data_IF_394495805795
#
_entry.id   IF_394495805795
#
_cell.length_a   1.000
_cell.length_b   1.000
_cell.length_c   1.000
_cell.angle_alpha   90.00
_cell.angle_beta   90.00
_cell.angle_gamma   90.00
#
_symmetry.space_group_name_H-M   'P 1'
#
loop_
_entity.id
_entity.type
_entity.pdbx_description
1 polymer ?
#
# COMPACT_ATOMS: atom_id res chain seq x y z
N UNK A 1 36.60 44.04 11.76
CA UNK A 1 37.33 43.01 11.16
C UNK A 1 35.36 42.50 11.07
N UNK A 2 34.34 43.11 10.62
CA UNK A 2 33.02 42.24 10.90
C UNK A 2 32.42 41.31 9.77
N UNK A 3 33.25 42.11 8.29
CA UNK A 3 32.90 41.97 7.36
C UNK A 3 33.30 40.22 6.90
N UNK A 4 34.32 39.65 7.35
CA UNK A 4 34.77 38.06 7.19
C UNK A 4 34.22 37.09 7.80
N UNK A 5 33.40 37.44 8.86
CA UNK A 5 32.43 36.52 9.76
C UNK A 5 31.12 36.60 9.01
N UNK A 6 30.43 37.13 8.39
CA UNK A 6 29.60 37.33 7.38
C UNK A 6 29.40 36.87 5.88
N UNK A 7 30.32 36.53 5.78
CA UNK A 7 31.00 36.24 4.05
C UNK A 7 31.00 34.37 4.67
N UNK A 8 31.86 33.96 5.51
CA UNK A 8 31.72 32.66 5.59
C UNK A 8 30.89 32.13 5.96
N UNK A 9 29.62 33.06 6.53
CA UNK A 9 28.40 32.21 7.44
C UNK A 9 27.41 32.31 6.08
N UNK A 10 27.59 33.50 5.08
CA UNK A 10 27.05 32.82 3.90
C UNK A 10 27.52 32.04 2.39
N UNK A 11 28.91 31.76 2.76
CA UNK A 11 29.30 30.50 2.16
C UNK A 11 28.64 29.19 2.57
N UNK A 12 28.90 28.98 3.58
CA UNK A 12 27.99 27.97 4.92
C UNK A 12 26.37 27.53 4.67
N UNK A 13 25.98 28.53 4.54
CA UNK A 13 24.38 28.16 3.84
C UNK A 13 24.33 28.26 2.93
N UNK A 14 25.44 28.57 1.74
CA UNK A 14 25.14 28.36 0.43
C UNK A 14 25.97 26.40 0.18
N UNK A 15 26.69 26.08 0.74
CA UNK A 15 27.04 24.82 0.99
C UNK A 15 26.10 23.88 1.18
N UNK A 16 25.50 24.24 2.88
CA UNK A 16 24.22 23.90 3.18
C UNK A 16 23.05 22.99 2.35
N UNK A 17 23.09 24.62 1.80
CA UNK A 17 21.80 24.35 0.80
C UNK A 17 21.84 23.77 -0.32
N UNK A 18 23.17 23.43 -1.11
CA UNK A 18 23.87 22.92 -1.67
C UNK A 18 23.67 21.65 -1.85
N UNK A 19 23.84 21.03 -0.79
CA UNK A 19 24.04 19.59 -0.12
C UNK A 19 22.16 19.25 0.21
N UNK A 20 21.43 20.13 0.96
CA UNK A 20 20.18 19.83 0.77
C UNK A 20 19.42 19.88 -0.67
N UNK A 21 20.00 20.69 -1.32
CA UNK A 21 19.59 19.86 -3.01
C UNK A 21 19.92 18.74 -3.91
N UNK A 22 21.24 18.73 -3.25
CA UNK A 22 21.92 17.05 -3.43
C UNK A 22 21.31 15.93 -3.23
N UNK A 23 20.45 15.67 -2.42
CA UNK A 23 19.42 14.67 -2.15
C UNK A 23 18.33 14.20 -2.51
N UNK A 24 17.55 15.72 -3.54
CA UNK A 24 16.59 15.09 -4.07
C UNK A 24 16.47 14.38 -5.80
N UNK A 25 17.49 13.79 -5.60
CA UNK A 25 17.88 12.88 -6.93
C UNK A 25 17.34 11.46 -6.81
N UNK A 26 15.86 11.94 -6.44
CA UNK A 26 14.91 10.23 -6.51
C UNK A 26 15.52 9.71 -8.00
N UNK A 27 16.24 8.66 -8.25
CA UNK A 27 16.36 7.75 -9.21
C UNK A 27 14.86 7.27 -9.49
N UNK A 28 13.97 7.95 -10.27
CA UNK A 28 12.58 7.18 -10.57
C UNK A 28 13.34 6.02 -11.21
N UNK A 29 13.12 4.62 -10.76
CA UNK A 29 13.43 3.37 -11.34
C UNK A 29 12.89 3.38 -12.85
N UNK A 30 13.46 2.95 -13.58
CA UNK A 30 13.19 2.59 -14.86
C UNK A 30 12.69 1.46 -14.91
N UNK A 31 10.71 1.87 -15.63
CA UNK A 31 10.07 0.40 -15.66
C UNK A 31 10.74 -0.67 -16.88
N UNK A 32 10.41 -1.65 -16.54
CA UNK A 32 10.89 -2.84 -17.54
C UNK A 32 10.16 -2.78 -18.57
N UNK A 33 10.67 -2.77 -19.64
CA UNK A 33 9.65 -2.84 -21.42
C UNK A 33 8.82 -4.37 -20.83
N UNK A 34 7.48 -4.04 -21.61
CA UNK A 34 6.52 -5.07 -21.60
C UNK A 34 7.04 -5.94 -22.78
N UNK A 35 8.03 -7.11 -22.98
CA UNK A 35 8.81 -8.15 -23.66
C UNK A 35 7.39 -9.41 -24.03
N UNK A 36 6.36 -9.43 -23.17
CA UNK A 36 5.72 -10.63 -23.33
C UNK A 36 4.81 -10.63 -22.37
N UNK A 37 3.52 -12.08 -22.32
CA UNK A 37 2.94 -12.38 -21.01
C UNK A 37 3.64 -12.54 -19.77
N UNK A 38 5.07 -12.67 -20.00
CA UNK A 38 5.85 -13.29 -18.70
C UNK A 38 7.22 -12.90 -18.52
N UNK A 39 7.66 -11.74 -18.35
CA UNK A 39 8.34 -11.06 -18.28
C UNK A 39 9.19 -11.16 -16.33
N UNK A 40 10.26 -12.11 -16.63
CA UNK A 40 10.88 -12.53 -15.78
C UNK A 40 12.75 -12.07 -15.64
N UNK A 41 12.46 -10.83 -15.41
CA UNK A 41 14.12 -9.72 -14.83
C UNK A 41 14.53 -9.91 -13.69
N UNK A 42 13.82 -10.96 -12.77
CA UNK A 42 14.28 -11.08 -11.73
C UNK A 42 15.18 -13.17 -11.94
N UNK A 43 14.99 -13.45 -12.81
CA UNK A 43 15.17 -15.02 -13.13
C UNK A 43 14.37 -16.18 -12.05
N UNK A 44 13.52 -15.88 -11.77
CA UNK A 44 13.05 -16.93 -10.79
C UNK A 44 12.20 -17.60 -11.56
N UNK A 45 12.11 -17.62 -12.70
CA UNK A 45 11.27 -18.89 -13.70
C UNK A 45 11.93 -19.20 -13.92
N UNK A 46 11.76 -21.25 -14.02
CA UNK A 46 12.80 -21.29 -15.51
C UNK A 46 11.89 -21.30 -16.61
N UNK A 47 13.31 -21.93 -17.79
CA UNK A 47 12.44 -22.08 -19.05
C UNK A 47 11.41 -22.71 -19.46
N UNK A 48 11.03 -23.59 -18.48
CA UNK A 48 10.13 -24.95 -19.17
C UNK A 48 8.84 -23.94 -18.37
N UNK A 49 8.59 -23.90 -17.16
CA UNK A 49 7.76 -23.11 -16.55
C UNK A 49 7.11 -21.45 -17.06
N UNK A 50 8.15 -20.73 -18.02
CA UNK A 50 7.82 -19.93 -18.85
C UNK A 50 7.34 -20.01 -19.85
N UNK A 51 7.62 -20.66 -20.65
CA UNK A 51 7.13 -20.97 -22.03
C UNK A 51 5.40 -22.15 -21.58
N UNK A 52 5.30 -22.46 -20.43
CA UNK A 52 4.19 -23.00 -20.30
C UNK A 52 3.12 -22.02 -20.03
N UNK A 53 3.44 -21.23 -19.07
CA UNK A 53 2.60 -20.11 -18.80
C UNK A 53 2.55 -18.83 -19.77
N UNK A 54 3.30 -18.51 -20.22
CA UNK A 54 3.04 -17.74 -21.72
C UNK A 54 2.25 -18.57 -23.02
N UNK A 55 2.12 -20.04 -22.84
CA UNK A 55 0.92 -20.51 -23.32
C UNK A 55 -0.34 -19.79 -23.29
N UNK A 56 -0.29 -20.44 -21.27
CA UNK A 56 -1.54 -20.77 -21.00
C UNK A 56 -2.14 -18.76 -21.03
N UNK A 57 -1.18 -18.38 -21.22
CA UNK A 57 -1.71 -16.93 -20.93
C UNK A 57 -2.78 -16.75 -22.06
N UNK A 58 -1.85 -16.72 -23.27
CA UNK A 58 -2.07 -16.94 -24.82
C UNK A 58 -3.68 -17.45 -25.11
N UNK A 59 -3.33 -18.57 -24.39
CA UNK A 59 -4.68 -19.70 -24.43
C UNK A 59 -6.19 -18.57 -23.97
N UNK A 60 -5.41 -18.22 -22.83
CA UNK A 60 -6.78 -17.73 -22.00
C UNK A 60 -6.79 -16.16 -22.40
N UNK A 61 -6.54 -15.25 -23.37
CA UNK A 61 -6.57 -13.79 -23.50
C UNK A 61 -7.13 -14.32 -24.67
N UNK A 62 -7.04 -15.21 -25.74
CA UNK A 62 -7.77 -15.39 -26.81
C UNK A 62 -9.46 -16.29 -27.30
N UNK A 63 -9.45 -16.30 -25.50
CA UNK A 63 -10.84 -17.31 -25.21
C UNK A 63 -11.59 -16.42 -24.49
N UNK A 64 -10.99 -15.52 -24.12
CA UNK A 64 -11.80 -14.39 -23.22
C UNK A 64 -11.82 -13.28 -22.89
N UNK A 65 -10.45 -12.49 -24.05
CA UNK A 65 -10.27 -11.24 -24.12
C UNK A 65 -9.57 -10.51 -23.19
N UNK A 66 -9.69 -11.39 -21.95
CA UNK A 66 -8.97 -10.51 -20.20
C UNK A 66 -7.49 -11.12 -20.77
N UNK A 67 -6.58 -9.92 -20.34
CA UNK A 67 -5.48 -10.16 -20.51
C UNK A 67 -4.75 -10.26 -18.60
N UNK A 68 -4.00 -11.23 -18.64
CA UNK A 68 -2.80 -11.59 -17.85
C UNK A 68 -1.51 -11.47 -17.92
N UNK A 69 -0.70 -10.15 -17.48
CA UNK A 69 0.57 -10.53 -16.90
C UNK A 69 1.41 -10.70 -16.01
N UNK A 70 2.43 -11.74 -15.91
CA UNK A 70 3.23 -11.58 -14.86
C UNK A 70 4.47 -11.50 -15.18
N UNK A 71 4.81 -10.38 -14.24
CA UNK A 71 6.18 -9.85 -14.15
C UNK A 71 6.85 -10.16 -12.75
N UNK A 72 8.23 -10.37 -12.80
CA UNK A 72 9.16 -10.53 -11.66
C UNK A 72 10.15 -9.47 -11.72
N UNK A 73 10.92 -8.91 -10.65
CA UNK A 73 11.66 -7.31 -10.98
C UNK A 73 12.72 -8.16 -9.69
N UNK A 74 13.67 -7.46 -9.35
CA UNK A 74 14.91 -7.78 -8.56
C UNK A 74 14.64 -7.07 -7.24
N UNK A 75 14.55 -5.97 -7.55
CA UNK A 75 13.78 -4.91 -6.19
C UNK A 75 13.17 -3.97 -6.86
N UNK A 76 12.54 -3.48 -5.93
CA UNK A 76 11.43 -2.05 -5.88
C UNK A 76 12.49 -0.81 -5.36
N UNK A 77 13.81 -1.20 -5.42
CA UNK A 77 14.21 0.38 -5.08
C UNK A 77 13.81 1.39 -3.84
N UNK A 78 13.19 0.15 -2.97
CA UNK A 78 12.91 1.03 -1.78
C UNK A 78 11.19 1.78 -1.88
N UNK A 79 10.93 1.30 -3.01
CA UNK A 79 9.25 2.35 -3.31
C UNK A 79 8.59 0.98 -2.61
N UNK A 80 7.61 1.13 -2.71
CA UNK A 80 6.14 0.30 -2.26
C UNK A 80 5.61 -0.30 -3.39
N UNK A 81 5.29 -1.55 -3.25
CA UNK A 81 4.94 -2.48 -4.02
C UNK A 81 3.55 -1.97 -4.76
N UNK A 82 2.36 -1.17 -4.32
CA UNK A 82 1.09 -1.01 -4.42
C UNK A 82 1.48 0.46 -5.26
N UNK A 83 2.33 1.19 -5.36
CA UNK A 83 1.81 2.29 -6.17
C UNK A 83 3.31 2.15 -7.46
N UNK A 84 3.82 0.91 -7.55
CA UNK A 84 5.00 0.69 -8.27
C UNK A 84 4.18 -0.16 -9.33
N UNK A 85 3.70 -1.37 -8.81
CA UNK A 85 2.66 -2.25 -9.59
C UNK A 85 1.68 -1.24 -10.42
N UNK A 86 0.71 0.05 -9.98
CA UNK A 86 -0.09 0.34 -10.79
C UNK A 86 0.56 1.49 -11.55
N UNK A 87 1.97 2.27 -11.58
CA UNK A 87 2.30 2.98 -12.56
C UNK A 87 3.23 1.91 -13.70
N UNK A 88 3.34 0.27 -13.25
CA UNK A 88 3.89 -0.78 -14.44
C UNK A 88 2.39 -0.74 -15.07
N UNK A 89 1.62 -1.22 -14.93
CA UNK A 89 0.45 -1.72 -15.03
C UNK A 89 0.05 -0.59 -16.50
N UNK A 90 0.31 0.67 -15.72
CA UNK A 90 -0.31 2.06 -16.42
C UNK A 90 0.68 2.17 -17.70
N UNK A 91 1.80 1.86 -17.39
CA UNK A 91 2.80 2.16 -18.32
C UNK A 91 2.60 0.92 -19.45
N UNK A 92 2.27 -0.29 -19.51
CA UNK A 92 2.38 -1.41 -19.88
C UNK A 92 0.75 -1.23 -20.59
N UNK A 93 0.01 -0.67 -20.18
CA UNK A 93 -1.53 -0.13 -20.22
C UNK A 93 -2.16 -1.63 -20.87
N UNK A 94 -2.30 -2.33 -19.87
CA UNK A 94 -2.54 -3.85 -19.73
C UNK A 94 -4.13 -3.64 -19.81
N UNK A 95 -4.68 -4.48 -20.38
CA UNK A 95 -6.55 -5.03 -20.82
C UNK A 95 -6.55 -3.87 -22.01
N UNK A 96 -7.91 -3.91 -22.24
CA UNK A 96 -8.24 -3.75 -23.70
C UNK A 96 -8.77 -1.59 -23.03
N UNK A 97 -8.22 -0.68 -23.43
CA UNK A 97 -8.69 0.84 -23.24
C UNK A 97 -10.40 1.05 -22.53
N UNK A 98 -11.41 0.11 -23.42
CA UNK A 98 -12.75 0.64 -22.80
C UNK A 98 -13.34 -0.62 -21.67
N UNK A 99 -12.70 -1.78 -21.85
CA UNK A 99 -12.82 -2.55 -21.15
C UNK A 99 -12.22 -2.33 -19.44
N UNK A 100 -11.25 -2.31 -19.65
CA UNK A 100 -9.81 -2.39 -18.41
C UNK A 100 -9.85 -3.56 -17.93
N UNK A 101 -9.85 -4.49 -18.36
CA UNK A 101 -9.65 -6.22 -18.51
C UNK A 101 -8.24 -7.04 -18.38
N UNK A 102 -7.57 -5.53 -17.64
CA UNK A 102 -6.11 -6.29 -17.04
C UNK A 102 -6.02 -7.11 -15.85
N UNK A 103 -4.64 -7.93 -15.82
CA UNK A 103 -4.06 -8.22 -14.68
C UNK A 103 -2.63 -8.45 -14.62
N UNK A 104 -1.96 -7.96 -13.73
CA UNK A 104 -0.26 -7.98 -13.14
C UNK A 104 -0.61 -8.73 -12.20
N UNK A 105 0.33 -9.87 -12.06
CA UNK A 105 0.83 -10.00 -10.95
C UNK A 105 2.17 -10.07 -11.23
N UNK A 106 2.88 -9.29 -10.33
CA UNK A 106 4.21 -8.72 -9.77
C UNK A 106 5.02 -9.45 -7.98
N UNK A 107 5.98 -9.99 -8.94
CA UNK A 107 6.61 -10.69 -7.43
C UNK A 107 8.52 -9.38 -7.24
N UNK A 108 8.73 -9.01 -6.20
CA UNK A 108 9.77 -8.89 -5.74
C UNK A 108 10.45 -8.80 -5.00
N UNK A 109 11.16 -10.56 -5.40
CA UNK A 109 12.16 -11.52 -4.46
C UNK A 109 13.25 -10.76 -3.69
N UNK A 110 13.95 -9.75 -3.70
CA UNK A 110 14.45 -9.10 -2.51
C UNK A 110 13.96 -8.52 -1.78
N UNK A 111 12.84 -8.11 -1.99
CA UNK A 111 11.99 -7.27 -0.93
C UNK A 111 11.10 -8.37 -0.51
N UNK A 112 10.76 -9.71 -0.82
CA UNK A 112 9.95 -10.57 -0.65
C UNK A 112 8.33 -9.85 -0.55
N UNK A 113 8.25 -9.13 -1.60
CA UNK A 113 6.81 -8.56 -1.69
C UNK A 113 6.21 -8.82 -3.19
N UNK A 114 4.69 -9.46 -3.28
CA UNK A 114 4.04 -9.61 -4.45
C UNK A 114 2.83 -8.91 -4.21
N UNK A 115 1.85 -8.39 -5.89
CA UNK A 115 0.88 -7.84 -5.85
C UNK A 115 0.56 -8.64 -6.91
N UNK A 116 -0.80 -8.69 -7.09
CA UNK A 116 -2.07 -8.90 -8.16
C UNK A 116 -2.69 -7.50 -7.73
N UNK A 117 -2.75 -6.86 -9.04
CA UNK A 117 -3.07 -5.36 -9.79
C UNK A 117 -3.85 -5.56 -10.54
N UNK A 118 -5.49 -5.31 -10.21
CA UNK A 118 -6.46 -5.75 -10.81
C UNK A 118 -7.13 -4.24 -12.29
N UNK A 119 -7.41 -4.70 -13.62
CA UNK A 119 -8.36 -3.37 -13.93
C UNK A 119 -9.50 -3.66 -13.65
N UNK A 120 -10.10 -2.27 -13.88
CA UNK A 120 -11.29 -1.61 -13.13
C UNK A 120 -12.48 -2.35 -13.71
N UNK A 121 -12.15 -3.09 -14.57
CA UNK A 121 -13.39 -3.89 -15.60
C UNK A 121 -13.37 -4.94 -14.84
N UNK A 122 -12.23 -5.94 -14.32
CA UNK A 122 -12.22 -7.12 -13.79
C UNK A 122 -12.33 -6.55 -11.99
N UNK A 123 -12.46 -5.62 -11.71
CA UNK A 123 -12.70 -5.83 -9.96
C UNK A 123 -14.31 -6.47 -9.45
N UNK A 124 -15.03 -6.14 -9.94
CA UNK A 124 -16.09 -7.05 -9.98
C UNK A 124 -16.28 -8.83 -10.07
N UNK A 125 -15.34 -9.30 -10.46
CA UNK A 125 -15.22 -10.61 -10.87
C UNK A 125 -13.87 -11.04 -9.93
N UNK A 126 -12.97 -10.51 -10.24
CA UNK A 126 -11.32 -10.93 -9.15
C UNK A 126 -11.20 -10.09 -8.27
N UNK A 127 -12.22 -9.93 -7.51
CA UNK A 127 -12.33 -8.69 -5.90
C UNK A 127 -10.65 -8.98 -5.59
N UNK A 128 -10.78 -8.60 -4.77
CA UNK A 128 -9.36 -7.74 -3.31
C UNK A 128 -9.40 -9.15 -2.24
N UNK A 129 -10.74 -9.81 -2.42
CA UNK A 129 -10.94 -11.13 -1.59
C UNK A 129 -10.14 -11.96 -2.44
N UNK A 130 -10.42 -12.36 -3.60
CA UNK A 130 -10.34 -13.16 -4.56
C UNK A 130 -8.65 -13.24 -4.36
N UNK A 131 -7.86 -12.25 -4.70
CA UNK A 131 -6.76 -11.93 -4.86
C UNK A 131 -5.83 -11.96 -3.46
N UNK A 132 -6.05 -11.95 -2.45
CA UNK A 132 -5.99 -11.97 -1.43
C UNK A 132 -6.18 -13.40 -0.88
N UNK A 133 -6.74 -13.96 -1.29
CA UNK A 133 -6.78 -15.88 -0.91
C UNK A 133 -5.89 -16.75 -1.65
N UNK A 134 -5.45 -15.74 -3.28
CA UNK A 134 -4.48 -16.44 -3.73
C UNK A 134 -3.39 -16.00 -3.31
N UNK A 135 -3.10 -14.98 -2.72
CA UNK A 135 -1.71 -14.71 -2.55
C UNK A 135 -1.21 -15.41 -1.54
N UNK A 136 -2.56 -15.55 -0.39
CA UNK A 136 -2.29 -16.24 1.36
C UNK A 136 -2.22 -17.97 1.19
N UNK A 137 -3.02 -18.50 -0.06
CA UNK A 137 -3.11 -19.98 -0.05
C UNK A 137 -2.13 -20.56 -1.37
N UNK A 138 -1.95 -19.84 -1.95
CA UNK A 138 -0.87 -20.29 -3.34
C UNK A 138 0.60 -19.91 -3.63
N UNK A 139 0.72 -18.47 -3.23
CA UNK A 139 1.87 -17.81 -3.43
C UNK A 139 2.93 -17.45 -2.06
N UNK A 140 2.39 -17.16 -0.90
CA UNK A 140 2.89 -17.40 0.79
C UNK A 140 3.70 -18.39 0.63
N UNK A 141 2.94 -20.03 0.60
CA UNK A 141 3.74 -21.07 1.34
C UNK A 141 4.47 -21.81 0.16
N UNK A 142 4.35 -21.59 -1.16
CA UNK A 142 5.43 -21.58 -2.28
C UNK A 142 6.52 -21.23 -1.92
N UNK A 143 6.63 -19.55 -1.99
CA UNK A 143 7.77 -18.82 -2.01
C UNK A 143 8.58 -18.48 -0.46
N UNK A 144 7.81 -18.81 0.35
CA UNK A 144 8.68 -19.54 1.84
C UNK A 144 9.52 -21.19 1.90
N UNK A 145 8.87 -21.68 0.72
CA UNK A 145 10.05 -22.83 0.57
C UNK A 145 10.85 -22.94 -0.92
N UNK A 146 10.90 -21.47 -1.25
CA UNK A 146 11.55 -20.64 -2.54
C UNK A 146 11.06 -21.18 -3.94
N UNK A 147 9.83 -22.56 -4.26
CA UNK A 147 9.34 -22.77 -5.19
C UNK A 147 8.43 -21.52 -5.30
N UNK A 148 9.18 -20.71 -6.45
CA UNK A 148 8.77 -19.25 -7.27
C UNK A 148 7.84 -19.82 -8.22
N UNK A 149 8.14 -20.83 -9.47
CA UNK A 149 7.99 -21.24 -10.57
C UNK A 149 6.14 -22.13 -10.13
N UNK A 150 6.54 -22.83 -8.98
CA UNK A 150 4.95 -23.40 -8.81
C UNK A 150 3.75 -22.28 -8.12
N UNK A 151 4.53 -21.70 -7.21
CA UNK A 151 3.65 -20.86 -6.67
C UNK A 151 2.85 -19.03 -7.61
N UNK A 152 3.71 -18.97 -8.32
CA UNK A 152 3.28 -17.97 -9.79
C UNK A 152 2.30 -18.65 -10.42
N UNK A 153 2.73 -20.50 -11.07
CA UNK A 153 1.72 -21.34 -11.75
C UNK A 153 0.11 -21.04 -11.50
N UNK A 154 0.25 -21.57 -9.74
CA UNK A 154 -1.23 -21.79 -9.09
C UNK A 154 -1.62 -20.52 -9.26
N UNK A 155 -1.03 -19.20 -8.33
CA UNK A 155 -1.42 -17.81 -8.74
C UNK A 155 -2.22 -18.17 -10.19
N UNK A 156 -1.78 -18.09 -11.13
CA UNK A 156 -2.33 -17.77 -12.43
C UNK A 156 -3.71 -18.60 -13.10
N UNK A 157 -3.25 -19.77 -12.76
CA UNK A 157 -4.45 -21.13 -12.34
C UNK A 157 -5.72 -20.51 -11.75
N UNK A 158 -5.81 -20.06 -10.47
CA UNK A 158 -6.99 -20.04 -10.05
C UNK A 158 -7.03 -18.35 -10.52
N UNK A 159 -6.28 -17.35 -10.85
CA UNK A 159 -7.02 -15.84 -11.43
C UNK A 159 -7.60 -16.48 -12.58
N UNK A 160 -7.37 -17.60 -13.55
CA UNK A 160 -8.26 -18.44 -14.62
C UNK A 160 -9.16 -18.78 -14.56
N UNK A 161 -9.37 -19.22 -13.18
CA UNK A 161 -10.24 -20.27 -12.70
C UNK A 161 -11.90 -19.05 -12.37
N UNK A 162 -11.10 -18.24 -11.07
CA UNK A 162 -12.20 -16.95 -11.46
C UNK A 162 -12.73 -16.38 -12.25
N UNK A 163 -12.01 -15.77 -13.19
CA UNK A 163 -12.15 -15.26 -14.40
C UNK A 163 -13.35 -15.94 -14.83
N UNK A 164 -13.12 -17.09 -15.33
CA UNK A 164 -14.22 -18.50 -15.58
C UNK A 164 -15.67 -18.34 -15.00
N UNK A 165 -15.39 -17.38 -13.86
CA UNK A 165 -16.44 -17.72 -13.39
C UNK A 165 -16.72 -18.73 -12.00
N UNK A 166 -16.21 -19.58 -11.86
CA UNK A 166 -15.32 -20.39 -10.79
C UNK A 166 -14.94 -20.19 -9.19
N UNK A 167 -15.65 -19.01 -8.57
CA UNK A 167 -14.59 -18.38 -7.43
C UNK A 167 -14.96 -19.36 -6.49
N UNK A 168 -16.13 -19.97 -6.38
CA UNK A 168 -16.45 -20.56 -5.24
C UNK A 168 -15.58 -21.76 -4.34
N UNK A 169 -14.49 -22.69 -5.74
CA UNK A 169 -13.06 -23.44 -5.31
C UNK A 169 -12.50 -22.68 -4.79
N UNK A 170 -12.10 -21.35 -5.02
CA UNK A 170 -11.31 -21.20 -4.15
C UNK A 170 -11.50 -20.50 -3.01
N UNK A 171 -12.64 -20.05 -2.80
CA UNK A 171 -13.61 -19.55 -1.11
C UNK A 171 -13.73 -20.77 -0.50
N UNK A 172 -14.06 -21.56 -1.32
CA UNK A 172 -13.52 -22.90 -0.39
C UNK A 172 -12.53 -23.51 0.10
N UNK A 173 -11.23 -23.33 -0.59
CA UNK A 173 -10.64 -23.67 -0.20
C UNK A 173 -9.51 -22.80 0.98
N UNK A 174 -10.22 -21.25 0.89
CA UNK A 174 -9.79 -20.56 1.76
C UNK A 174 -10.80 -20.73 3.20
N UNK A 175 -11.74 -21.23 2.86
CA UNK A 175 -11.93 -21.51 4.55
C UNK A 175 -11.94 -22.74 5.15
N UNK A 176 -11.71 -23.79 4.32
CA UNK A 176 -10.28 -24.93 4.70
C UNK A 176 -9.01 -24.68 5.46
N UNK A 177 -8.38 -23.72 4.74
CA UNK A 177 -7.15 -23.27 5.03
C UNK A 177 -7.36 -21.80 5.76
N UNK A 178 -7.61 -21.12 6.69
CA UNK A 178 -7.76 -20.14 7.48
C UNK A 178 -6.65 -20.00 7.94
N UNK A 179 -5.40 -19.27 6.46
CA UNK A 179 -4.76 -18.89 6.65
C UNK A 179 -4.91 -17.83 8.13
N UNK A 180 -3.82 -17.93 8.95
CA UNK A 180 -3.97 -17.44 10.08
C UNK A 180 -3.92 -15.49 10.38
N UNK A 181 -4.72 -15.71 9.72
CA UNK A 181 -5.79 -13.98 9.69
C UNK A 181 -5.80 -13.54 11.11
N UNK A 182 -5.74 -14.22 12.09
CA UNK A 182 -5.47 -13.95 13.57
C UNK A 182 -3.89 -13.79 13.51
N UNK A 183 -3.28 -12.82 13.02
CA UNK A 183 -2.03 -12.37 13.62
C UNK A 183 -2.48 -11.91 15.30
N UNK A 184 -2.13 -12.82 15.92
CA UNK A 184 -2.46 -12.83 17.83
C UNK A 184 -1.49 -11.28 17.88
N UNK A 185 -2.78 -10.23 18.35
CA UNK A 185 -2.13 -9.46 18.58
C UNK A 185 -0.75 -9.40 19.52
N UNK A 186 -0.03 -8.79 18.22
CA UNK A 186 1.60 -8.74 20.06
C UNK A 186 1.51 -8.54 21.00
N UNK A 187 1.47 -9.18 21.87
CA UNK A 187 1.23 -9.15 23.04
C UNK A 187 1.83 -7.73 23.56
N UNK A 188 2.79 -7.45 23.62
CA UNK A 188 3.05 -5.71 23.38
C UNK A 188 2.29 -5.45 23.64
N UNK A 189 1.28 -4.56 21.85
CA UNK A 189 0.56 -4.22 21.68
C UNK A 189 -0.60 -4.02 22.54
N UNK A 190 -1.29 -5.40 22.68
CA UNK A 190 -2.17 -5.77 23.77
C UNK A 190 -2.11 -4.98 25.01
N UNK A 191 -0.67 -5.43 25.66
CA UNK A 191 -0.65 -4.58 27.30
C UNK A 191 -0.64 -3.61 27.10
N UNK A 192 0.09 -2.58 26.02
CA UNK A 192 -0.08 -1.26 25.89
C UNK A 192 -1.65 -1.01 26.16
N UNK A 193 -2.07 -1.20 24.89
CA UNK A 193 -4.02 -0.93 24.90
C UNK A 193 -4.32 -1.13 26.12
N UNK A 194 -3.79 -2.35 26.79
CA UNK A 194 -4.65 -2.63 28.70
C UNK A 194 -3.83 -0.94 29.64
N UNK A 195 -3.20 -0.76 29.34
CA UNK A 195 -2.29 0.44 30.04
C UNK A 195 -2.64 1.49 29.57
N UNK A 196 -2.81 1.66 28.48
CA UNK A 196 -3.75 3.09 28.00
C UNK A 196 -4.63 2.90 28.47
N UNK A 197 -5.84 2.00 28.05
CA UNK A 197 -7.20 2.25 28.51
C UNK A 197 -7.20 2.00 30.12
N UNK A 198 -6.36 1.71 30.69
CA UNK A 198 -6.69 1.78 32.43
C UNK A 198 -6.20 3.09 32.41
N UNK A 199 -5.06 4.06 31.91
CA UNK A 199 -4.65 5.13 32.33
C UNK A 199 -6.08 6.20 32.08
N UNK A 200 -6.14 6.34 30.61
CA UNK A 200 -7.62 6.61 30.31
C UNK A 200 -8.79 6.98 30.95
N UNK A 201 -9.44 5.47 30.94
CA UNK A 201 -10.73 5.56 31.69
C UNK A 201 -10.34 5.72 33.28
N UNK A 202 -9.41 5.41 33.79
CA UNK A 202 -9.15 5.44 35.20
C UNK A 202 -8.73 7.12 35.65
N UNK A 203 -7.87 7.90 34.66
CA UNK A 203 -8.10 9.48 34.46
C UNK A 203 -9.33 10.07 34.48
N UNK A 204 -10.52 9.66 33.68
CA UNK A 204 -11.58 9.98 33.65
C UNK A 204 -12.37 9.30 35.12
N UNK A 205 -12.55 8.43 35.24
CA UNK A 205 -12.99 7.91 36.66
C UNK A 205 -12.94 9.09 38.03
N UNK A 206 -11.54 8.85 38.05
CA UNK A 206 -10.86 9.91 38.88
C UNK A 206 -11.49 11.15 38.94
N UNK A 207 -11.74 11.61 37.80
CA UNK A 207 -12.43 12.82 37.26
C UNK A 207 -13.89 13.18 37.38
N UNK A 208 -14.46 12.31 37.61
CA UNK A 208 -16.13 12.30 37.11
C UNK A 208 -16.69 11.36 38.29
N UNK A 209 -16.58 10.42 38.77
CA UNK A 209 -16.84 9.60 39.78
C UNK A 209 -17.15 9.91 41.49
N UNK A 210 -15.41 10.90 41.68
CA UNK A 210 -15.85 11.43 43.02
C UNK A 210 -16.82 12.85 43.00
N UNK A 211 -17.43 13.27 42.23
CA UNK A 211 -18.05 14.93 42.52
C UNK A 211 -19.42 13.78 42.26
N UNK A 212 -19.45 12.51 41.54
CA UNK A 212 -21.32 12.05 41.23
C UNK A 212 -21.34 11.04 42.59
N UNK A 213 -20.52 10.25 43.27
CA UNK A 213 -20.78 9.37 43.96
C UNK A 213 -19.72 9.40 45.52
N UNK A 214 -19.10 10.70 45.23
CA UNK A 214 -18.59 11.53 46.69
C UNK A 214 -19.48 11.96 47.88
N UNK A 215 -18.63 12.03 48.89
CA UNK A 215 -19.61 13.13 49.90
C UNK A 215 -18.74 14.52 50.30
N UNK A 216 -19.33 15.76 49.79
CA UNK A 216 -19.16 16.66 49.72
C UNK A 216 -18.81 17.34 51.21
N UNK A 217 -17.23 17.70 51.14
CA UNK A 217 -16.78 18.51 52.18
C UNK A 217 -17.37 19.99 52.22
N UNK A 218 -16.80 20.58 50.90
CA UNK A 218 -17.18 22.27 51.20
C UNK A 218 -16.82 22.34 49.53
N UNK A 219 -17.39 23.35 49.05
CA UNK A 219 -17.12 24.00 47.54
C UNK A 219 -16.04 23.36 46.70
N UNK A 220 -16.26 22.44 46.05
CA UNK A 220 -14.96 21.83 44.99
C UNK A 220 -14.17 20.56 45.70
N UNK A 221 -14.76 20.25 46.89
CA UNK A 221 -14.20 19.39 47.60
C UNK A 221 -14.58 18.23 47.89
N UNK A 222 -14.31 16.90 47.62
CA UNK A 222 -15.20 15.52 47.99
C UNK A 222 -14.44 14.20 48.65
N UNK A 223 -14.85 13.76 49.31
CA UNK A 223 -14.42 12.85 49.53
C UNK A 223 -14.80 11.48 49.24
N UNK A 224 -14.03 10.43 48.36
CA UNK A 224 -14.43 9.12 48.12
C UNK A 224 -13.44 8.28 48.35
N UNK A 225 -13.55 6.63 48.34
CA UNK A 225 -13.11 5.55 49.18
C UNK A 225 -11.77 6.48 50.20
N UNK A 226 -12.26 6.93 51.01
CA UNK A 226 -11.03 7.77 52.03
C UNK A 226 -10.05 8.62 51.69
N UNK A 227 -10.14 9.28 50.31
CA UNK A 227 -9.52 10.04 49.51
C UNK A 227 -10.25 11.69 49.40
N UNK A 228 -9.25 12.55 49.78
CA UNK A 228 -10.08 13.73 49.18
C UNK A 228 -9.29 14.73 47.85
N UNK A 229 -10.39 14.60 46.81
CA UNK A 229 -10.22 15.50 45.80
C UNK A 229 -10.50 16.69 45.83
N UNK A 230 -9.75 17.63 45.27
CA UNK A 230 -9.94 19.33 44.95
C UNK A 230 -10.22 19.31 43.50
N UNK A 231 -11.05 19.93 43.28
CA UNK A 231 -11.87 20.43 42.02
C UNK A 231 -11.85 21.79 42.18
N UNK A 232 -10.67 22.85 40.52
CA UNK A 232 -11.05 23.90 40.89
C UNK A 232 -10.63 25.08 41.62
N UNK A 233 -8.89 24.36 41.97
CA UNK A 233 -8.47 25.66 42.45
C UNK A 233 -7.14 26.02 41.16
N UNK A 234 -7.54 26.68 40.38
CA UNK A 234 -6.67 27.30 39.44
C UNK A 234 -5.62 27.47 40.06
N UNK A 235 -4.15 27.20 39.55
CA UNK A 235 -2.92 28.29 39.97
C UNK A 235 -2.65 29.13 39.39
N UNK A 236 -2.78 30.03 40.60
CA UNK A 236 -2.60 31.51 39.70
C UNK A 236 -1.32 31.82 39.69
N UNK A 237 -1.28 32.39 38.27
CA UNK A 237 0.35 32.48 37.89
C UNK A 237 0.55 32.99 36.20
N UNK A 238 0.73 34.07 36.03
CA UNK A 238 1.01 35.25 35.58
C UNK A 238 0.65 34.89 33.97
N UNK A 239 0.38 36.43 33.37
CA UNK A 239 0.13 36.80 31.82
C UNK A 239 0.90 36.59 30.92
N UNK A 240 0.83 35.87 30.41
CA UNK A 240 1.79 35.67 28.74
C UNK A 240 0.78 35.81 27.78
N UNK A 241 0.55 37.04 27.40
CA UNK A 241 -0.08 37.27 26.43
C UNK A 241 0.20 36.58 24.67
N UNK A 242 0.00 36.05 24.08
CA UNK A 242 0.19 35.60 22.80
C UNK A 242 -1.04 35.58 22.39
N UNK A 243 -1.34 36.30 21.20
CA UNK A 243 -2.35 36.11 20.30
C UNK A 243 -2.31 35.49 19.21
N UNK A 244 -3.06 35.00 18.84
CA UNK A 244 -3.06 33.84 17.44
C UNK A 244 -4.36 34.84 16.80
N UNK A 245 -4.33 35.02 15.65
CA UNK A 245 -4.75 35.71 14.47
C UNK A 245 -5.18 34.42 13.80
N UNK A 246 -6.45 34.72 13.71
CA UNK A 246 -7.08 33.00 12.67
C UNK A 246 -6.80 34.10 11.23
N UNK A 247 -6.42 33.58 10.68
CA UNK A 247 -6.08 34.15 9.04
C UNK A 247 -7.57 32.80 8.38
N UNK A 248 -8.38 33.75 7.78
CA UNK A 248 -9.31 32.49 7.15
C UNK A 248 -9.10 32.60 5.51
N UNK A 249 -9.30 31.83 4.52
CA UNK A 249 -9.19 32.37 3.18
C UNK A 249 -8.01 31.93 2.32
N UNK A 250 -8.76 30.87 1.08
CA UNK A 250 -7.96 30.75 0.27
C UNK A 250 -8.74 29.56 -0.86
N UNK A 251 -9.66 29.58 -1.36
CA UNK A 251 -10.42 28.73 -2.59
C UNK A 251 -9.45 27.86 -3.45
N UNK A 252 -9.75 26.70 -3.54
CA UNK A 252 -9.43 25.72 -4.92
C UNK A 252 -9.97 25.86 -6.04
N UNK A 253 -9.56 26.79 -6.90
CA UNK A 253 -9.89 26.77 -8.09
C UNK A 253 -9.08 25.47 -9.24
N UNK A 254 -9.83 24.65 -9.48
CA UNK A 254 -9.75 23.55 -10.79
C UNK A 254 -9.80 24.27 -11.60
N UNK A 255 -7.99 24.23 -12.10
CA UNK A 255 -7.64 24.34 -13.46
C UNK A 255 -7.44 22.91 -14.42
N UNK A 256 -8.23 22.75 -15.20
CA UNK A 256 -7.98 21.16 -16.35
C UNK A 256 -6.57 21.92 -17.51
N UNK A 257 -5.93 21.30 -17.55
CA UNK A 257 -5.63 21.49 -19.54
C UNK A 257 -5.10 19.93 -19.59
N UNK A 258 -5.61 19.43 -20.84
CA UNK A 258 -5.53 18.47 -21.46
C UNK A 258 -4.15 18.68 -22.57
N UNK A 259 -3.45 17.47 -22.42
CA UNK A 259 -2.37 17.82 -23.68
C UNK A 259 -2.41 16.24 -24.29
N UNK A 260 -2.86 16.03 -25.08
CA UNK A 260 -3.13 15.12 -26.04
C UNK A 260 -1.69 14.93 -26.21
N UNK A 261 -1.23 14.03 -26.40
CA UNK A 261 0.20 13.32 -27.10
C UNK A 261 0.12 12.13 -28.06
N UNK A 262 0.05 12.50 -29.42
CA UNK A 262 -0.33 11.47 -30.39
C UNK A 262 1.04 11.19 -30.71
N UNK A 263 1.47 9.68 -30.21
CA UNK A 263 2.59 8.95 -30.68
C UNK A 263 2.05 7.97 -31.34
N UNK A 264 3.15 8.00 -32.53
CA UNK A 264 2.56 6.78 -33.59
C UNK A 264 3.13 5.47 -33.54
N UNK A 265 2.36 4.58 -34.11
CA UNK A 265 2.58 3.08 -34.82
C UNK A 265 3.82 2.99 -34.79
N UNK A 266 4.95 2.35 -34.30
CA UNK A 266 5.89 1.31 -35.02
C UNK A 266 5.24 -0.16 -34.98
N UNK A 267 5.40 -0.83 -36.51
CA UNK A 267 4.64 -2.24 -36.59
C UNK A 267 5.73 -3.04 -36.15
N UNK A 268 6.03 -3.32 -34.87
CA UNK A 268 6.87 -4.52 -34.94
C UNK A 268 6.10 -5.82 -34.29
N UNK A 269 5.87 -6.58 -34.24
CA UNK A 269 5.14 -8.29 -33.77
C UNK A 269 5.14 -8.13 -32.63
N UNK A 270 5.35 -7.67 -31.78
CA UNK A 270 5.52 -7.34 -30.28
C UNK A 270 3.97 -7.49 -29.31
N UNK A 271 4.12 -7.93 -28.30
CA UNK A 271 3.38 -8.28 -27.46
C UNK A 271 2.70 -6.70 -26.75
N UNK A 272 1.92 -6.27 -27.07
CA UNK A 272 1.50 -4.76 -26.20
C UNK A 272 0.61 -5.14 -25.26
N UNK A 273 0.34 -4.08 -24.22
CA UNK A 273 -1.25 -3.84 -23.74
C UNK A 273 -2.28 -2.86 -24.60
N UNK A 274 -3.42 -3.24 -24.18
CA UNK A 274 -4.36 -2.55 -25.69
C UNK A 274 -5.36 -0.89 -24.87
N UNK A 275 -4.41 -0.78 -23.55
CA UNK A 275 -5.14 0.45 -23.30
C UNK A 275 -5.53 0.67 -21.78
N UNK A 276 -5.48 0.15 -21.37
CA UNK A 276 -6.58 -0.29 -20.15
C UNK A 276 -5.70 0.36 -18.52
N UNK A 277 -6.72 0.28 -17.79
CA UNK A 277 -6.50 1.46 -16.95
C UNK A 277 -6.32 0.41 -15.15
N UNK A 278 -5.90 0.93 -14.04
CA UNK A 278 -6.29 0.16 -12.65
C UNK A 278 -5.97 1.51 -11.94
N UNK A 279 -7.37 0.99 -11.11
CA UNK A 279 -7.15 2.13 -9.55
C UNK A 279 -6.49 1.76 -8.39
N UNK A 280 -5.84 0.83 -8.81
CA UNK A 280 -5.39 0.06 -7.43
C UNK A 280 -6.19 -1.42 -6.93
N UNK A 281 -6.99 -1.46 -7.72
CA UNK A 281 -7.40 -2.80 -6.94
C UNK A 281 -6.75 -4.16 -7.17
N UNK A 282 -6.90 -5.01 -6.35
CA UNK A 282 -6.32 -6.19 -5.64
C UNK A 282 -5.29 -6.40 -4.77
N UNK A 283 -4.48 -7.15 -4.02
CA UNK A 283 -4.04 -7.18 -3.14
C UNK A 283 -2.38 -7.14 -3.19
N UNK A 284 -1.36 -7.20 -2.08
CA UNK A 284 -0.42 -7.51 -1.58
C UNK A 284 0.16 -8.24 -0.75
N UNK A 285 1.10 -8.86 -0.79
CA UNK A 285 1.82 -9.43 0.28
C UNK A 285 2.99 -10.08 0.35
N UNK A 286 3.68 -10.66 1.60
CA UNK A 286 4.97 -10.56 1.73
C UNK A 286 5.19 -12.03 2.31
N UNK A 287 6.48 -12.39 2.33
CA UNK A 287 6.64 -13.97 2.86
C UNK A 287 7.87 -14.24 3.27
#
# INVERSE_FOLDING_TARGET
MPGQCASRLRLALIILASLLLASIAAVAADLPALTGRVVDNAGIIDAGTRAALTQKLADFETKGSDQIVVATIASLGGEEIEPYANRLFRFWKLGQAKENNGVLLLVAPNDRKMRIEVGYGLEGTLTDLHTKLIIENDMVPAFRTGDFPGGISKAVDDMIMVLNGNPEELEARGRRNPADSSTPMDPVVTVFLILWATMFFGGLAMAFLPPMFGTKLSPGVYRWLGMTFRYGQGAGGSSGTSGWTRSSGGGWSSGGSGSGWSSGSSSGGGFSGGGGSSGGGGSSGSW
#
